data_IF_682256167436
#
_entry.id   IF_682256167436
#
_cell.length_a   1.000
_cell.length_b   1.000
_cell.length_c   1.000
_cell.angle_alpha   90.00
_cell.angle_beta   90.00
_cell.angle_gamma   90.00
#
_symmetry.space_group_name_H-M   'P 1'
#
loop_
_entity.id
_entity.type
_entity.pdbx_description
1 polymer ?
#
# COMPACT_ATOMS: atom_id res chain seq x y z
N UNK A 1 -13.75 -26.48 -1.00
CA UNK A 1 -13.51 -25.42 -2.19
C UNK A 1 -11.75 -24.94 -1.78
N UNK A 2 -11.36 -24.58 -2.69
CA UNK A 2 -9.57 -23.85 -2.21
C UNK A 2 -9.44 -23.09 -3.30
N UNK A 3 -9.32 -21.73 -2.86
CA UNK A 3 -8.84 -20.89 -3.33
C UNK A 3 -7.01 -20.90 -3.59
N UNK A 4 -6.09 -20.83 -4.49
CA UNK A 4 -4.99 -21.49 -5.14
C UNK A 4 -4.67 -19.42 -5.38
N UNK A 5 -3.96 -18.52 -5.06
CA UNK A 5 -3.78 -17.86 -5.86
C UNK A 5 -2.96 -18.11 -6.87
N UNK A 6 -2.54 -17.63 -7.92
CA UNK A 6 -1.19 -18.26 -8.58
C UNK A 6 -0.04 -17.53 -9.12
N UNK A 7 -0.45 -16.08 -8.50
CA UNK A 7 0.78 -15.35 -8.46
C UNK A 7 1.62 -14.89 -7.00
N UNK A 8 0.46 -14.92 -5.95
CA UNK A 8 0.71 -14.77 -5.02
C UNK A 8 1.25 -16.15 -4.06
N UNK A 9 0.82 -17.32 -4.46
CA UNK A 9 0.59 -18.59 -3.89
C UNK A 9 -0.21 -18.67 -2.47
N UNK A 10 -1.34 -17.84 -2.24
CA UNK A 10 -1.86 -17.82 -1.77
C UNK A 10 -2.87 -19.19 -1.39
N UNK A 11 -2.93 -19.79 -0.31
CA UNK A 11 -3.80 -21.21 -0.32
C UNK A 11 -4.87 -20.25 0.78
N UNK A 12 -6.16 -20.07 0.35
CA UNK A 12 -7.30 -19.97 1.18
C UNK A 12 -8.37 -21.12 1.62
N UNK A 13 -8.84 -21.45 1.85
CA UNK A 13 -9.36 -22.62 2.11
C UNK A 13 -11.01 -22.01 2.57
N UNK A 14 -11.89 -22.36 1.91
CA UNK A 14 -13.51 -21.88 1.85
C UNK A 14 -14.12 -23.16 1.95
N UNK A 15 -13.96 -24.23 2.08
CA UNK A 15 -14.29 -25.41 2.45
C UNK A 15 -15.97 -25.09 3.70
N UNK A 16 -16.08 -24.08 4.88
CA UNK A 16 -16.72 -23.86 5.90
C UNK A 16 -17.77 -22.72 5.47
N UNK A 17 -17.20 -22.06 4.15
CA UNK A 17 -18.49 -20.75 3.29
C UNK A 17 -19.93 -21.65 3.60
N UNK A 18 -20.87 -20.42 3.76
CA UNK A 18 -22.31 -21.14 3.45
C UNK A 18 -22.32 -21.37 1.95
N UNK A 19 -23.63 -21.55 1.26
CA UNK A 19 -23.98 -21.92 -0.30
C UNK A 19 -23.83 -20.55 -0.53
N UNK A 20 -24.59 -19.77 0.10
CA UNK A 20 -25.13 -18.17 -0.44
C UNK A 20 -23.71 -17.70 -0.70
N UNK A 21 -22.50 -17.69 0.10
CA UNK A 21 -21.06 -17.48 0.46
C UNK A 21 -20.03 -17.89 -1.09
N UNK A 22 -20.85 -19.60 -1.42
CA UNK A 22 -19.99 -20.15 -2.21
C UNK A 22 -20.12 -19.54 -3.30
N UNK A 23 -21.71 -18.98 -4.01
CA UNK A 23 -22.60 -19.16 -4.95
C UNK A 23 -21.62 -17.31 -5.36
N UNK A 24 -21.69 -16.40 -4.31
CA UNK A 24 -20.86 -15.40 -4.35
C UNK A 24 -19.57 -15.24 -5.07
N UNK A 25 -18.84 -15.90 -4.03
CA UNK A 25 -17.53 -16.75 -4.56
C UNK A 25 -16.96 -17.19 -6.30
N UNK A 26 -17.92 -18.19 -6.80
CA UNK A 26 -17.71 -18.06 -7.89
C UNK A 26 -18.38 -17.09 -8.95
N UNK A 27 -19.26 -16.09 -8.66
CA UNK A 27 -19.53 -14.93 -9.51
C UNK A 27 -18.21 -14.46 -9.64
N UNK A 28 -17.96 -13.91 -7.82
CA UNK A 28 -16.49 -12.95 -8.50
C UNK A 28 -15.33 -13.61 -9.30
N UNK A 29 -15.12 -15.30 -9.20
CA UNK A 29 -14.60 -15.65 -9.78
C UNK A 29 -14.28 -15.90 -11.34
N UNK A 30 -15.58 -15.56 -11.77
CA UNK A 30 -16.09 -15.84 -12.94
C UNK A 30 -15.40 -13.85 -13.98
N UNK A 31 -15.83 -13.08 -12.94
CA UNK A 31 -15.40 -11.97 -12.80
C UNK A 31 -13.99 -11.25 -13.35
N UNK A 32 -13.03 -12.17 -12.48
CA UNK A 32 -11.85 -12.26 -12.26
C UNK A 32 -11.55 -12.86 -13.56
N UNK A 33 -11.27 -14.16 -13.85
CA UNK A 33 -11.23 -14.35 -14.90
C UNK A 33 -11.57 -14.09 -16.52
N UNK A 34 -12.72 -13.43 -16.44
CA UNK A 34 -12.79 -12.74 -17.27
C UNK A 34 -12.46 -11.04 -17.48
N UNK A 35 -11.61 -10.81 -16.65
CA UNK A 35 -10.19 -9.79 -16.34
C UNK A 35 -11.47 -8.45 -16.54
N UNK A 36 -12.77 -8.95 -15.82
CA UNK A 36 -13.64 -7.32 -15.55
C UNK A 36 -12.75 -6.38 -14.87
N UNK A 37 -13.66 -5.02 -15.77
CA UNK A 37 -12.77 -3.73 -14.77
C UNK A 37 -12.32 -3.84 -13.33
N UNK A 38 -11.52 -3.35 -12.65
CA UNK A 38 -11.34 -3.39 -11.42
C UNK A 38 -11.97 -2.00 -10.44
N UNK A 39 -12.77 -1.51 -11.09
CA UNK A 39 -13.82 -0.70 -10.56
C UNK A 39 -15.43 -1.70 -10.09
N UNK A 40 -15.36 -2.25 -11.53
CA UNK A 40 -16.77 -3.17 -11.25
C UNK A 40 -16.82 -4.18 -10.51
N UNK A 41 -15.41 -4.82 -10.23
CA UNK A 41 -15.11 -5.80 -9.29
C UNK A 41 -15.10 -5.35 -7.57
N UNK A 42 -14.67 -4.02 -7.36
CA UNK A 42 -15.19 -3.31 -6.55
C UNK A 42 -16.40 -3.31 -5.70
N UNK A 43 -17.14 -3.00 -6.80
CA UNK A 43 -18.73 -2.13 -6.47
C UNK A 43 -19.28 -3.51 -6.03
N UNK A 44 -19.07 -5.16 -6.57
CA UNK A 44 -19.73 -6.21 -6.74
C UNK A 44 -19.33 -6.68 -5.33
N UNK A 45 -17.84 -6.48 -5.47
CA UNK A 45 -17.42 -7.49 -3.96
C UNK A 45 -17.37 -7.17 -2.88
N UNK A 46 -17.61 -5.50 -2.33
CA UNK A 46 -17.15 -4.93 -1.29
C UNK A 46 -18.31 -3.56 -1.47
N UNK A 47 -19.36 -3.85 -1.93
CA UNK A 47 -20.72 -3.11 -2.12
C UNK A 47 -21.34 -3.57 -0.21
N UNK A 48 -21.94 -2.94 -0.34
CA UNK A 48 -23.20 -2.90 1.24
C UNK A 48 -24.40 -4.48 1.11
N UNK A 49 -24.41 -4.89 0.01
CA UNK A 49 -25.06 -5.88 -0.23
C UNK A 49 -23.96 -6.86 -0.09
N UNK A 50 -22.68 -7.23 0.01
CA UNK A 50 -22.04 -7.90 -0.26
C UNK A 50 -22.04 -8.99 1.30
N UNK A 51 -22.26 -10.62 0.89
CA UNK A 51 -22.38 -11.59 2.01
C UNK A 51 -21.26 -11.55 3.04
N UNK A 52 -19.96 -10.55 2.68
CA UNK A 52 -19.37 -10.36 3.48
C UNK A 52 -19.54 -9.42 4.36
N UNK A 53 -20.75 -8.56 4.46
CA UNK A 53 -20.75 -8.01 5.50
C UNK A 53 -22.43 -8.52 6.33
N UNK A 54 -22.69 -9.52 6.06
CA UNK A 54 -24.30 -9.90 6.50
C UNK A 54 -23.71 -10.65 8.11
N UNK A 55 -24.38 -10.26 8.99
CA UNK A 55 -24.03 -10.40 10.32
C UNK A 55 -22.71 -10.14 11.27
N UNK A 56 -21.73 -9.74 10.25
CA UNK A 56 -21.01 -9.21 11.10
C UNK A 56 -21.19 -8.00 12.25
N UNK A 57 -20.04 -7.94 13.22
CA UNK A 57 -20.32 -7.60 14.33
C UNK A 57 -19.16 -6.23 14.65
N UNK A 58 -17.98 -6.48 13.80
CA UNK A 58 -17.20 -5.70 13.70
C UNK A 58 -16.37 -5.68 12.67
N UNK A 59 -15.06 -4.71 12.65
CA UNK A 59 -14.43 -4.95 11.04
C UNK A 59 -13.07 -6.23 10.80
N UNK A 60 -12.84 -6.44 12.22
CA UNK A 60 -11.87 -7.71 12.17
C UNK A 60 -12.55 -8.44 12.14
N UNK A 61 -13.34 -9.27 12.49
CA UNK A 61 -14.41 -10.28 11.72
C UNK A 61 -14.26 -10.19 10.07
N UNK A 62 -14.91 -9.14 9.58
CA UNK A 62 -14.47 -9.15 7.69
C UNK A 62 -13.12 -9.40 7.38
N UNK A 63 -12.37 -8.74 7.82
CA UNK A 63 -10.81 -9.07 7.90
C UNK A 63 -9.98 -10.18 7.63
N UNK A 64 -10.83 -10.96 8.79
CA UNK A 64 -10.70 -12.43 9.22
C UNK A 64 -10.80 -13.56 7.93
N UNK A 65 -12.11 -13.01 7.81
CA UNK A 65 -13.45 -13.71 6.66
C UNK A 65 -12.27 -14.66 5.68
N UNK A 66 -12.23 -15.88 5.38
CA UNK A 66 -11.45 -16.56 4.49
C UNK A 66 -12.52 -15.75 3.33
N UNK A 67 -13.52 -16.00 2.93
CA UNK A 67 -14.05 -14.94 1.76
C UNK A 67 -13.63 -13.63 1.14
N UNK A 68 -13.34 -12.75 2.44
CA UNK A 68 -12.98 -11.77 2.41
C UNK A 68 -11.48 -11.02 1.47
N UNK A 69 -10.48 -12.29 2.75
CA UNK A 69 -9.17 -12.71 1.93
C UNK A 69 -8.82 -12.86 0.43
N UNK A 70 -9.78 -13.73 0.10
CA UNK A 70 -9.91 -13.89 -1.70
C UNK A 70 -10.31 -13.11 -2.28
N UNK A 71 -11.38 -12.42 -2.10
CA UNK A 71 -12.03 -11.53 -2.64
C UNK A 71 -10.88 -10.04 -3.07
N UNK A 72 -9.76 -9.48 -1.51
CA UNK A 72 -9.14 -8.67 -1.51
C UNK A 72 -8.07 -9.23 -2.38
N UNK A 73 -7.39 -10.12 -2.23
CA UNK A 73 -6.58 -10.73 -3.39
C UNK A 73 -6.84 -10.64 -4.81
N UNK A 74 -8.13 -11.33 -5.32
CA UNK A 74 -8.44 -11.05 -6.84
C UNK A 74 -8.77 -9.72 -7.10
N UNK A 75 -9.23 -8.49 -6.10
CA UNK A 75 -9.21 -7.40 -6.40
C UNK A 75 -8.07 -6.58 -6.45
N UNK A 76 -6.79 -7.13 -5.80
CA UNK A 76 -5.24 -6.36 -5.70
C UNK A 76 -4.77 -6.97 -7.13
N UNK A 77 -5.05 -8.13 -7.51
CA UNK A 77 -4.85 -8.42 -8.59
C UNK A 77 -4.79 -7.83 -9.95
N UNK A 78 -6.38 -7.77 -9.75
CA UNK A 78 -7.11 -7.27 -10.79
C UNK A 78 -6.45 -5.45 -11.12
N UNK A 79 -6.68 -4.78 -10.22
CA UNK A 79 -5.80 -3.63 -9.63
C UNK A 79 -4.52 -3.61 -10.24
N UNK A 80 -3.58 -4.28 -9.86
CA UNK A 80 -2.06 -4.33 -10.60
C UNK A 80 -2.06 -4.79 -11.74
N UNK A 81 -2.60 -5.79 -12.79
CA UNK A 81 -2.96 -6.20 -14.04
C UNK A 81 -3.45 -5.20 -15.00
N UNK A 82 -4.13 -3.65 -14.26
CA UNK A 82 -4.91 -2.82 -14.75
C UNK A 82 -4.64 -1.47 -14.48
N UNK A 83 -3.49 -1.53 -13.51
CA UNK A 83 -2.25 0.03 -13.29
C UNK A 83 -2.67 0.59 -12.33
N UNK A 84 -3.95 0.06 -11.54
CA UNK A 84 -4.49 1.31 -10.55
C UNK A 84 -3.90 0.88 -9.43
N UNK A 85 -3.36 -0.13 -9.09
CA UNK A 85 -2.21 -0.77 -7.99
C UNK A 85 -1.10 -0.74 -8.51
N UNK A 86 0.20 -0.32 -7.89
CA UNK A 86 1.31 -0.45 -7.90
C UNK A 86 1.64 -1.63 -7.31
N UNK A 87 2.16 -2.68 -7.84
CA UNK A 87 2.95 -4.16 -7.80
C UNK A 87 3.47 -4.05 -5.96
N UNK A 88 3.25 -4.56 -4.93
CA UNK A 88 4.52 -4.39 -3.78
C UNK A 88 5.55 -4.31 -4.37
N UNK A 89 6.44 -3.38 -4.30
CA UNK A 89 8.34 -3.75 -4.35
C UNK A 89 8.10 -4.64 -3.60
N UNK A 90 9.15 -5.46 -3.97
CA UNK A 90 9.75 -6.29 -3.20
C UNK A 90 10.79 -4.96 -2.34
N UNK A 91 10.86 -5.23 -0.84
CA UNK A 91 11.34 -4.37 0.23
C UNK A 91 12.84 -4.78 -0.45
N UNK A 92 13.81 -4.55 -0.78
CA UNK A 92 15.17 -4.43 -1.24
C UNK A 92 15.33 -3.74 -0.23
N UNK A 93 16.89 -4.23 0.28
CA UNK A 93 17.29 -3.50 2.00
C UNK A 93 18.70 -3.09 1.09
N UNK A 94 18.53 -1.47 1.10
CA UNK A 94 19.74 -0.90 1.15
C UNK A 94 19.29 0.45 1.24
N UNK A 95 19.07 1.15 2.08
CA UNK A 95 19.73 2.29 2.49
C UNK A 95 20.99 2.19 3.72
N UNK A 96 22.38 1.80 3.12
CA UNK A 96 23.26 1.74 4.31
C UNK A 96 23.06 3.60 4.74
N UNK A 97 23.02 3.67 5.46
CA UNK A 97 23.40 4.53 6.54
C UNK A 97 24.82 4.59 7.21
N UNK A 98 25.50 4.70 5.87
CA UNK A 98 27.11 4.86 6.30
C UNK A 98 27.00 6.04 7.40
N UNK A 99 26.67 5.92 8.61
CA UNK A 99 27.12 6.94 9.84
C UNK A 99 28.45 6.94 10.11
N UNK A 100 29.51 7.53 9.21
CA UNK A 100 30.59 8.02 9.26
C UNK A 100 30.89 8.59 10.32
N UNK A 101 31.58 8.22 11.90
CA UNK A 101 31.69 8.59 12.84
C UNK A 101 33.02 10.20 12.80
N UNK A 102 32.40 11.23 13.46
CA UNK A 102 33.78 11.92 12.65
C UNK A 102 35.10 11.54 14.35
N UNK A 103 36.32 11.24 13.29
CA UNK A 103 37.24 11.14 14.15
C UNK A 103 37.98 12.41 14.59
N UNK A 104 38.38 12.25 15.78
CA UNK A 104 38.76 13.46 16.85
C UNK A 104 40.44 13.61 17.23
N UNK A 105 40.85 14.00 15.67
CA UNK A 105 42.46 14.37 15.62
C UNK A 105 42.74 14.92 14.51
N UNK A 106 43.07 16.42 14.16
CA UNK A 106 43.75 17.39 13.66
C UNK A 106 44.64 17.29 12.38
N UNK A 107 45.12 18.09 11.88
CA UNK A 107 45.12 19.45 12.28
C UNK A 107 44.65 20.70 10.98
N UNK A 108 44.71 21.94 11.19
CA UNK A 108 44.56 23.30 10.42
C UNK A 108 45.32 23.23 9.75
N UNK A 109 45.00 24.12 8.48
CA UNK A 109 45.52 24.73 7.83
C UNK A 109 44.46 26.55 7.75
N UNK A 110 45.85 27.44 7.17
CA UNK A 110 45.72 28.94 7.58
C UNK A 110 45.02 29.48 6.44
N UNK A 111 44.30 30.81 6.39
CA UNK A 111 44.81 32.32 5.33
C UNK A 111 44.17 31.85 3.97
N UNK A 112 43.22 32.94 3.49
CA UNK A 112 43.69 34.56 3.56
C UNK A 112 41.88 35.00 3.24
N UNK A 113 41.59 36.42 4.14
CA UNK A 113 42.11 37.80 3.73
C UNK A 113 41.48 38.12 2.74
N UNK A 114 40.40 38.85 2.97
CA UNK A 114 39.96 40.06 2.12
C UNK A 114 38.51 40.61 2.84
N UNK A 115 38.37 41.58 3.36
CA UNK A 115 37.75 43.10 3.54
C UNK A 115 37.96 44.17 2.61
N UNK A 116 37.59 44.91 2.00
CA UNK A 116 36.09 45.42 3.12
C UNK A 116 35.10 45.79 1.91
N UNK A 117 33.93 46.12 2.22
CA UNK A 117 32.79 47.02 1.37
C UNK A 117 31.55 48.02 2.44
N UNK A 118 32.12 49.16 2.23
CA UNK A 118 31.18 50.03 3.23
C UNK A 118 30.01 50.23 3.02
N UNK A 119 28.61 49.89 3.26
CA UNK A 119 28.42 51.36 3.25
C UNK A 119 27.55 52.00 4.61
N UNK A 120 27.43 52.67 5.47
CA UNK A 120 26.39 53.40 6.70
C UNK A 120 25.51 54.54 6.31
N UNK A 121 24.35 54.33 6.70
CA UNK A 121 23.48 55.57 6.05
C UNK A 121 21.62 54.96 5.94
N UNK A 122 21.18 55.23 7.72
CA UNK A 122 20.71 56.16 8.27
C UNK A 122 19.00 56.19 7.90
N UNK A 123 18.34 56.54 9.37
CA UNK A 123 17.27 57.04 8.88
C UNK A 123 15.45 56.27 9.25
N UNK A 124 14.97 56.49 10.38
CA UNK A 124 13.78 57.64 11.44
C UNK A 124 12.73 57.46 10.81
N UNK A 125 11.73 56.82 10.52
CA UNK A 125 10.74 57.54 11.82
C UNK A 125 9.39 56.43 11.91
N UNK A 126 9.12 56.86 12.72
CA UNK A 126 7.54 56.66 13.42
C UNK A 126 6.29 56.51 13.44
N UNK A 127 5.63 55.60 13.83
CA UNK A 127 4.24 55.79 14.14
C UNK A 127 3.98 55.19 15.65
#
# INVERSE_FOLDING_TARGET
MRYKNPESGAFITLGELSPERKQFFERALKLFRSNASWFAFEQMAFSFYSPLFHGVRNRAEVVNDPLFEALQDMWLQLGINQGFIAPRGSHDRTTETKTRTPDPHSPSVIRDMASPGKSRGARRRRR
#
